data_IF_583494223741
#
_entry.id   IF_583494223741
#
_cell.length_a   1.000
_cell.length_b   1.000
_cell.length_c   1.000
_cell.angle_alpha   90.00
_cell.angle_beta   90.00
_cell.angle_gamma   90.00
#
_symmetry.space_group_name_H-M   'P 1'
#
loop_
_entity.id
_entity.type
_entity.pdbx_description
1 polymer ?
#
# COMPACT_ATOMS: atom_id res chain seq x y z
N UNK A 1 -19.79 42.98 -31.23
CA UNK A 1 -20.78 41.98 -30.93
C UNK A 1 -20.40 40.66 -30.72
N UNK A 2 -18.95 40.70 -30.70
CA UNK A 2 -18.94 38.46 -30.23
C UNK A 2 -18.31 38.49 -28.82
N UNK A 3 -18.19 39.31 -28.04
CA UNK A 3 -17.66 38.63 -26.47
C UNK A 3 -18.66 38.44 -25.76
N UNK A 4 -20.01 38.53 -26.14
CA UNK A 4 -21.10 38.31 -25.20
C UNK A 4 -21.40 36.22 -25.21
N UNK A 5 -20.94 36.34 -26.74
CA UNK A 5 -21.31 34.89 -27.36
C UNK A 5 -19.97 34.36 -26.84
N UNK A 6 -18.44 34.46 -26.94
CA UNK A 6 -17.90 34.02 -26.37
C UNK A 6 -17.61 33.41 -24.72
N UNK A 7 -17.89 34.24 -24.24
CA UNK A 7 -17.95 34.25 -22.71
C UNK A 7 -19.50 32.87 -22.55
N UNK A 8 -20.54 32.94 -23.04
CA UNK A 8 -21.45 31.72 -23.26
C UNK A 8 -20.96 30.68 -23.45
N UNK A 9 -19.98 30.46 -24.75
CA UNK A 9 -19.41 28.95 -25.01
C UNK A 9 -18.55 28.57 -23.40
N UNK A 10 -17.86 29.49 -23.00
CA UNK A 10 -16.74 29.34 -21.94
C UNK A 10 -17.76 28.79 -20.85
N UNK A 11 -18.92 29.19 -20.57
CA UNK A 11 -19.72 29.02 -19.04
C UNK A 11 -19.79 27.86 -19.50
N UNK A 12 -20.23 27.61 -20.81
CA UNK A 12 -21.07 26.35 -21.26
C UNK A 12 -20.39 24.74 -21.16
N UNK A 13 -18.68 25.31 -21.76
CA UNK A 13 -18.32 24.45 -21.77
C UNK A 13 -17.66 24.18 -20.54
N UNK A 14 -17.46 25.42 -19.27
CA UNK A 14 -17.25 24.81 -17.66
C UNK A 14 -18.42 23.98 -17.12
N UNK A 15 -19.92 24.46 -17.64
CA UNK A 15 -20.78 23.41 -16.65
C UNK A 15 -20.78 21.83 -17.03
N UNK A 16 -20.56 21.52 -18.34
CA UNK A 16 -20.27 20.18 -19.29
C UNK A 16 -19.05 19.98 -18.59
N UNK A 17 -17.88 20.41 -18.26
CA UNK A 17 -16.66 19.47 -17.69
C UNK A 17 -17.47 19.35 -15.96
N UNK A 18 -17.78 20.21 -15.37
CA UNK A 18 -18.03 19.81 -13.97
C UNK A 18 -19.06 19.12 -13.70
N UNK A 19 -19.96 18.63 -14.65
CA UNK A 19 -20.98 17.42 -14.82
C UNK A 19 -20.06 15.77 -15.16
N UNK A 20 -18.99 16.02 -15.60
CA UNK A 20 -18.62 14.39 -14.97
C UNK A 20 -18.55 14.01 -13.71
N UNK A 21 -19.71 13.20 -13.35
CA UNK A 21 -19.65 12.13 -12.16
C UNK A 21 -18.09 11.47 -12.05
N UNK A 22 -17.34 11.31 -11.28
CA UNK A 22 -16.12 11.01 -11.16
C UNK A 22 -16.55 9.23 -11.17
N UNK A 23 -16.99 8.85 -12.44
CA UNK A 23 -16.96 7.66 -12.53
C UNK A 23 -16.74 6.92 -11.07
N UNK A 24 -17.22 6.60 -10.14
CA UNK A 24 -16.87 6.16 -8.97
C UNK A 24 -15.58 4.46 -9.14
N UNK A 25 -14.24 5.12 -9.30
CA UNK A 25 -13.59 3.77 -9.60
C UNK A 25 -13.58 2.87 -8.41
N UNK A 26 -14.02 1.34 -9.04
CA UNK A 26 -13.94 0.52 -8.00
C UNK A 26 -12.83 0.25 -7.15
N UNK A 27 -12.72 0.54 -6.10
CA UNK A 27 -11.18 0.03 -5.77
C UNK A 27 -10.52 -0.92 -6.12
N UNK A 28 -9.52 -1.09 -6.79
CA UNK A 28 -8.68 -2.00 -7.08
C UNK A 28 -7.90 -2.27 -6.33
N UNK A 29 -7.69 -3.12 -5.23
CA UNK A 29 -6.78 -3.30 -4.52
C UNK A 29 -6.03 -4.80 -4.62
N UNK A 30 -4.46 -4.99 -5.03
CA UNK A 30 -3.90 -6.15 -4.99
C UNK A 30 -4.12 -7.03 -4.20
N UNK A 31 -4.03 -6.96 -3.59
CA UNK A 31 -4.29 -8.02 -1.83
C UNK A 31 -6.55 -8.00 -1.68
N UNK A 32 -6.98 -9.43 -2.01
CA UNK A 32 -8.09 -9.53 -1.72
C UNK A 32 -8.06 -10.34 -0.67
N UNK A 33 -7.81 -11.25 0.29
CA UNK A 33 -7.34 -11.72 1.51
C UNK A 33 -6.01 -11.05 2.26
N UNK A 34 -5.91 -11.33 3.47
CA UNK A 34 -5.12 -10.91 4.20
C UNK A 34 -5.03 -12.03 5.36
N UNK A 35 -3.51 -12.40 6.03
CA UNK A 35 -3.29 -13.12 6.80
C UNK A 35 -2.37 -12.06 8.05
N UNK A 36 -2.77 -12.78 9.33
CA UNK A 36 -2.50 -11.87 10.32
C UNK A 36 -1.08 -11.82 11.01
N UNK A 37 -0.51 -12.87 10.96
CA UNK A 37 1.15 -12.99 11.42
C UNK A 37 1.75 -14.23 10.38
N UNK A 38 3.19 -13.72 10.53
CA UNK A 38 4.34 -14.96 9.88
C UNK A 38 5.43 -14.95 10.38
N UNK A 39 5.98 -15.83 11.00
CA UNK A 39 7.35 -16.14 11.65
C UNK A 39 8.51 -15.23 10.86
N UNK A 40 8.66 -14.19 11.56
CA UNK A 40 9.61 -13.26 11.01
C UNK A 40 11.31 -13.93 10.10
N UNK A 41 10.90 -15.24 10.78
CA UNK A 41 12.13 -16.05 10.07
C UNK A 41 12.04 -16.66 8.42
N UNK A 42 10.66 -16.66 8.30
CA UNK A 42 10.30 -16.77 7.03
C UNK A 42 10.50 -15.97 5.95
N UNK A 43 9.99 -14.62 6.75
CA UNK A 43 9.92 -13.51 5.68
C UNK A 43 11.66 -13.18 5.08
N UNK A 44 11.24 -13.11 3.71
CA UNK A 44 12.62 -12.70 2.97
C UNK A 44 12.55 -11.37 2.38
N UNK A 45 11.05 -10.68 1.80
CA UNK A 45 11.00 -9.33 1.48
C UNK A 45 9.58 -9.22 1.93
N UNK A 46 9.56 -7.81 1.63
CA UNK A 46 7.64 -7.33 1.90
C UNK A 46 7.74 -5.84 1.03
N UNK A 47 6.92 -5.90 0.35
CA UNK A 47 6.31 -4.45 -0.17
C UNK A 47 4.93 -3.56 0.01
N UNK A 48 5.57 -2.35 0.50
CA UNK A 48 4.25 -1.21 0.88
C UNK A 48 3.87 -0.58 0.36
N UNK A 49 2.63 -0.91 -0.31
CA UNK A 49 1.50 -0.03 -0.66
C UNK A 49 0.93 0.80 -0.10
N UNK A 50 1.21 2.30 0.17
CA UNK A 50 0.02 3.35 0.48
C UNK A 50 -1.33 3.37 -0.11
N UNK A 51 -2.35 3.81 0.53
CA UNK A 51 -3.96 3.85 0.43
C UNK A 51 -3.96 4.95 -0.71
N UNK A 52 -4.99 4.52 -1.97
CA UNK A 52 -4.92 5.61 -2.81
C UNK A 52 -5.99 5.79 -3.26
N UNK A 53 -6.51 6.49 -3.94
CA UNK A 53 -7.65 6.57 -4.96
C UNK A 53 -8.30 5.25 -5.31
N UNK A 54 -7.28 4.59 -5.89
CA UNK A 54 -7.37 2.83 -6.38
C UNK A 54 -7.66 2.64 -5.44
N UNK A 55 -7.10 2.38 -4.19
CA UNK A 55 -7.38 1.31 -3.14
C UNK A 55 -7.51 2.00 -1.89
N UNK A 56 -8.21 1.58 -0.77
CA UNK A 56 -8.90 2.76 0.17
C UNK A 56 -7.65 2.19 1.75
N UNK A 57 -7.13 0.70 1.04
CA UNK A 57 -6.02 0.15 2.30
C UNK A 57 -4.92 0.27 1.83
N UNK A 58 -3.98 0.22 3.01
CA UNK A 58 -2.43 0.08 2.67
C UNK A 58 -2.27 -1.84 2.84
N UNK A 59 -1.75 -1.75 1.36
CA UNK A 59 -1.47 -3.28 1.07
C UNK A 59 0.31 -3.96 1.73
N UNK A 60 0.25 -4.58 2.53
CA UNK A 60 1.77 -4.94 2.62
C UNK A 60 1.52 -7.11 2.43
N UNK A 61 2.89 -6.97 1.28
CA UNK A 61 2.90 -7.49 0.21
C UNK A 61 4.00 -8.58 0.50
N UNK A 62 3.97 -9.51 1.26
CA UNK A 62 5.24 -10.43 1.76
C UNK A 62 5.66 -11.93 1.13
N UNK A 63 6.92 -11.43 0.82
CA UNK A 63 7.67 -12.81 0.36
C UNK A 63 7.87 -13.50 1.09
N UNK A 64 7.47 -14.87 1.17
CA UNK A 64 7.79 -15.79 2.24
C UNK A 64 7.79 -16.97 1.76
N UNK A 65 9.00 -17.38 2.54
CA UNK A 65 10.21 -18.69 2.10
C UNK A 65 10.33 -19.31 2.89
N UNK A 66 9.77 -21.01 3.27
CA UNK A 66 10.01 -21.82 4.16
C UNK A 66 9.96 -23.30 3.56
N UNK A 67 11.34 -23.28 4.07
CA UNK A 67 12.21 -24.72 3.15
C UNK A 67 12.76 -24.44 1.90
N UNK A 68 12.13 -25.31 0.79
CA UNK A 68 12.32 -24.80 -0.68
C UNK A 68 10.82 -24.02 -1.72
N UNK A 69 10.14 -24.18 -0.63
CA UNK A 69 8.72 -23.27 -0.97
C UNK A 69 9.05 -21.88 -1.23
N UNK A 70 8.93 -20.56 -1.95
CA UNK A 70 8.71 -19.50 -1.92
C UNK A 70 7.34 -18.83 -2.40
N UNK A 71 6.55 -18.34 -1.83
CA UNK A 71 4.99 -18.21 -1.80
C UNK A 71 4.91 -16.17 -1.28
N UNK A 72 3.73 -15.48 -2.01
CA UNK A 72 3.53 -14.05 -1.88
C UNK A 72 2.32 -13.76 -0.76
N UNK A 73 2.26 -13.22 0.17
CA UNK A 73 0.73 -13.51 0.99
C UNK A 73 0.99 -11.90 1.18
N UNK A 74 -0.40 -11.31 1.48
CA UNK A 74 -0.93 -9.95 1.83
C UNK A 74 -0.77 -9.64 3.62
N UNK A 75 -0.28 -9.18 4.23
CA UNK A 75 -0.10 -8.87 5.91
C UNK A 75 -1.69 -8.28 6.06
N UNK A 76 -2.09 -8.17 7.16
CA UNK A 76 -2.85 -7.08 7.31
C UNK A 76 -2.54 -5.82 8.02
N UNK A 77 -2.25 -4.26 7.61
CA UNK A 77 -1.71 -3.78 7.59
C UNK A 77 -2.04 -3.02 9.31
N UNK A 78 -3.19 -3.84 9.73
CA UNK A 78 -4.01 -3.01 11.00
C UNK A 78 -4.11 -3.56 12.33
N UNK A 79 -3.22 -4.62 12.24
CA UNK A 79 -2.98 -5.45 13.07
C UNK A 79 -1.54 -5.66 13.62
N UNK A 80 -1.04 -6.16 14.37
CA UNK A 80 0.20 -5.77 15.07
C UNK A 80 1.53 -6.13 14.31
N UNK A 81 1.73 -7.31 13.75
CA UNK A 81 3.01 -7.31 12.90
C UNK A 81 2.85 -6.26 11.37
N UNK A 82 1.70 -6.05 11.26
CA UNK A 82 1.38 -5.11 10.01
C UNK A 82 2.03 -3.35 10.07
N UNK A 83 1.66 -3.18 11.34
CA UNK A 83 1.34 -1.64 12.11
C UNK A 83 3.24 -2.00 12.52
N UNK A 84 4.00 -3.29 13.17
CA UNK A 84 5.56 -3.36 13.40
C UNK A 84 6.38 -2.76 12.11
N UNK A 85 6.14 -3.51 11.40
CA UNK A 85 6.78 -3.61 9.70
C UNK A 85 6.61 -1.99 9.23
N UNK A 86 5.02 -1.52 9.08
CA UNK A 86 5.12 0.39 8.70
C UNK A 86 6.05 1.05 9.77
N UNK A 87 5.89 0.89 10.43
CA UNK A 87 6.57 1.90 11.45
C UNK A 87 8.05 1.69 11.48
N UNK A 88 8.84 0.31 11.34
CA UNK A 88 10.16 -0.28 10.68
C UNK A 88 10.48 0.56 9.46
N UNK A 89 9.82 0.79 8.30
CA UNK A 89 9.76 1.20 6.91
C UNK A 89 9.92 2.30 7.20
N UNK A 90 8.66 3.27 7.93
CA UNK A 90 9.07 4.84 8.23
C UNK A 90 10.22 5.37 9.03
N UNK A 91 11.02 4.64 9.87
CA UNK A 91 11.61 4.74 10.82
C UNK A 91 13.66 4.66 9.57
N UNK A 92 13.13 3.81 8.91
CA UNK A 92 14.26 3.75 7.73
C UNK A 92 14.02 4.87 6.94
N UNK A 93 12.88 5.08 6.62
CA UNK A 93 12.69 6.46 5.71
C UNK A 93 12.64 5.80 4.31
N UNK A 94 12.14 4.47 4.18
CA UNK A 94 11.88 3.77 3.03
C UNK A 94 12.75 3.28 1.94
N UNK A 95 13.76 3.42 2.68
CA UNK A 95 15.36 2.55 2.02
C UNK A 95 15.51 1.34 2.03
N UNK A 96 15.45 1.48 0.90
CA UNK A 96 15.54 -0.21 0.24
C UNK A 96 16.48 -1.42 0.53
N UNK A 97 17.38 -0.53 0.89
CA UNK A 97 18.98 -1.03 0.97
C UNK A 97 18.78 -1.84 2.67
N UNK A 98 18.07 -0.90 3.58
CA UNK A 98 17.81 -1.68 5.15
C UNK A 98 16.75 -2.33 5.26
N UNK A 99 15.85 -2.90 4.12
CA UNK A 99 14.55 -3.76 4.48
C UNK A 99 14.72 -4.69 5.63
N UNK A 100 16.29 -4.98 5.23
CA UNK A 100 16.29 -6.32 5.88
C UNK A 100 16.10 -6.07 8.04
N UNK A 101 16.24 -4.52 8.16
CA UNK A 101 16.41 -4.35 9.61
C UNK A 101 14.76 -4.50 10.13
N UNK A 102 13.80 -4.48 9.11
CA UNK A 102 12.33 -4.88 9.91
C UNK A 102 12.23 -5.86 9.70
N UNK A 103 12.74 -7.09 9.06
CA UNK A 103 12.54 -8.22 8.79
C UNK A 103 13.26 -9.50 9.48
N UNK A 104 14.78 -8.86 9.92
CA UNK A 104 15.44 -9.52 10.80
C UNK A 104 14.75 -10.18 11.97
N UNK A 105 15.52 -11.65 12.34
CA UNK A 105 14.69 -11.82 13.52
C UNK A 105 15.63 -11.20 14.81
N UNK A 106 14.94 -10.69 15.59
CA UNK A 106 15.80 -10.07 16.98
C UNK A 106 16.65 -11.50 17.49
N UNK A 107 17.44 -11.24 17.86
CA UNK A 107 18.39 -12.32 18.62
C UNK A 107 17.79 -12.64 20.21
N UNK A 108 16.54 -13.04 20.19
CA UNK A 108 17.20 -13.36 21.78
C UNK A 108 18.00 -13.52 22.08
N UNK A 109 18.27 -13.18 23.07
CA UNK A 109 19.53 -13.56 23.77
C UNK A 109 19.01 -14.89 25.12
N UNK A 110 19.71 -15.84 24.22
CA UNK A 110 18.84 -17.21 25.46
C UNK A 110 19.76 -16.99 26.02
N UNK A 111 19.31 -16.63 27.72
CA UNK A 111 19.85 -16.31 29.02
C UNK A 111 21.04 -18.04 29.08
N UNK A 112 22.36 -18.01 29.07
CA UNK A 112 22.77 -19.28 29.10
C UNK A 112 22.80 -19.42 30.77
#
# INVERSE_FOLDING_TARGET
>A
MNCKLQIATLLALILVCAHFPEASAVPRCLCLNFIECVPKKFVKDFLIIPKSSHCTKTQIILTISKGSRVMEACLNSELDQGMELITCWNRINHDIGRKEECIRPRRTRTPK
#
